data_IF_786228932804
#
_entry.id   IF_786228932804
#
_cell.length_a   1.000
_cell.length_b   1.000
_cell.length_c   1.000
_cell.angle_alpha   90.00
_cell.angle_beta   90.00
_cell.angle_gamma   90.00
#
_symmetry.space_group_name_H-M   'P 1'
#
loop_
_entity.id
_entity.type
_entity.pdbx_description
1 polymer ?
#
# COMPACT_ATOMS: atom_id res chain seq x y z
N UNK A 1 29.67 31.81 -9.78
CA UNK A 1 30.30 30.37 -9.33
C UNK A 1 29.28 29.68 -9.84
N UNK A 2 29.68 28.60 -11.16
CA UNK A 2 28.28 28.10 -11.73
C UNK A 2 28.76 26.53 -11.36
N UNK A 3 27.57 26.02 -10.71
CA UNK A 3 27.58 24.78 -9.85
C UNK A 3 27.81 23.90 -11.01
N UNK A 4 29.04 22.71 -10.65
CA UNK A 4 29.00 21.90 -11.93
C UNK A 4 28.27 20.84 -12.30
N UNK A 5 27.85 20.85 -13.82
CA UNK A 5 26.77 20.10 -14.40
C UNK A 5 26.22 18.85 -13.45
N UNK A 6 25.51 19.03 -13.24
CA UNK A 6 24.89 17.53 -12.77
C UNK A 6 24.47 16.61 -13.77
N UNK A 7 25.07 15.62 -14.01
CA UNK A 7 25.08 14.94 -15.00
C UNK A 7 23.91 13.86 -14.57
N UNK A 8 23.03 13.74 -15.49
CA UNK A 8 21.45 13.37 -15.92
C UNK A 8 21.89 11.76 -15.83
N UNK A 9 21.43 11.04 -14.77
CA UNK A 9 21.71 10.01 -14.89
C UNK A 9 21.40 8.77 -15.76
N UNK A 10 22.60 8.06 -16.45
CA UNK A 10 22.26 7.70 -18.41
C UNK A 10 20.75 6.69 -17.72
N UNK A 11 20.88 6.32 -18.73
CA UNK A 11 19.51 5.27 -19.39
C UNK A 11 19.13 4.46 -18.66
N UNK A 12 20.60 3.61 -18.71
CA UNK A 12 20.47 2.10 -18.08
C UNK A 12 20.21 2.69 -16.51
N UNK A 13 21.30 4.00 -15.91
CA UNK A 13 20.55 3.93 -14.29
C UNK A 13 19.47 4.08 -13.74
N UNK A 14 18.39 4.58 -14.81
CA UNK A 14 17.08 5.24 -15.00
C UNK A 14 16.44 3.93 -14.74
N UNK A 15 16.70 2.56 -15.62
CA UNK A 15 15.76 1.39 -15.41
C UNK A 15 15.85 0.55 -14.69
N UNK A 16 17.37 0.62 -14.19
CA UNK A 16 17.30 -0.38 -12.92
C UNK A 16 17.15 0.60 -11.44
N UNK A 17 16.78 1.90 -11.35
CA UNK A 17 16.36 2.44 -10.37
C UNK A 17 14.80 1.87 -10.14
N UNK A 18 13.83 2.08 -11.35
CA UNK A 18 12.31 1.62 -11.66
C UNK A 18 12.00 0.19 -11.48
N UNK A 19 13.26 -0.75 -11.78
CA UNK A 19 12.91 -2.08 -11.60
C UNK A 19 13.14 -2.20 -9.75
N UNK A 20 14.30 -1.70 -9.92
CA UNK A 20 14.27 -1.54 -8.17
C UNK A 20 13.17 -1.42 -7.14
N UNK A 21 12.58 -0.21 -7.38
CA UNK A 21 11.40 0.43 -6.90
C UNK A 21 10.38 -0.22 -7.24
N UNK A 22 9.76 -1.29 -8.31
CA UNK A 22 9.13 -1.91 -8.42
C UNK A 22 9.56 -3.42 -7.80
N UNK A 23 10.27 -3.91 -7.83
CA UNK A 23 11.14 -4.69 -6.56
C UNK A 23 10.51 -5.29 -5.56
N UNK A 24 10.45 -3.78 -4.99
CA UNK A 24 11.02 -3.53 -3.15
C UNK A 24 9.08 -3.55 -3.29
N UNK A 25 8.07 -2.33 -3.99
CA UNK A 25 6.58 -2.68 -4.40
C UNK A 25 5.97 -3.93 -4.16
N UNK A 26 6.76 -4.57 -4.92
CA UNK A 26 6.61 -6.44 -4.60
C UNK A 26 6.51 -7.17 -3.51
N UNK A 27 7.35 -7.11 -3.24
CA UNK A 27 8.13 -7.71 -1.89
C UNK A 27 7.56 -7.22 -0.97
N UNK A 28 7.20 -5.56 -0.47
CA UNK A 28 6.41 -5.39 0.83
C UNK A 28 5.23 -5.78 0.99
N UNK A 29 4.57 -5.72 -0.22
CA UNK A 29 3.12 -6.20 0.17
C UNK A 29 3.08 -7.52 -0.04
N UNK A 30 3.93 -8.39 -0.68
CA UNK A 30 3.84 -10.06 -0.63
C UNK A 30 4.01 -10.49 0.89
N UNK A 31 4.98 -9.50 1.64
CA UNK A 31 5.13 -9.89 3.47
C UNK A 31 4.14 -9.11 4.13
N UNK A 32 2.84 -8.51 3.69
CA UNK A 32 1.63 -8.27 4.27
C UNK A 32 1.19 -9.00 4.34
N UNK A 33 0.40 -9.84 3.13
CA UNK A 33 -0.68 -10.92 3.01
C UNK A 33 -0.03 -12.39 2.80
N UNK A 34 1.63 -12.23 3.27
CA UNK A 34 1.74 -14.22 2.78
C UNK A 34 1.09 -14.53 4.16
N UNK A 35 1.15 -14.09 5.67
CA UNK A 35 1.00 -14.80 6.40
C UNK A 35 -0.63 -15.32 6.55
N UNK A 36 -1.50 -13.87 6.34
CA UNK A 36 -2.91 -14.08 6.20
C UNK A 36 -3.62 -15.01 5.40
N UNK A 37 -2.71 -15.18 4.03
CA UNK A 37 -2.62 -16.21 3.06
C UNK A 37 -3.13 -18.07 3.95
N UNK A 38 -2.19 -17.95 4.77
CA UNK A 38 -2.02 -19.61 5.21
C UNK A 38 -2.42 -19.22 6.83
N UNK A 39 -3.12 -18.79 7.49
CA UNK A 39 -3.82 -18.27 8.88
C UNK A 39 -3.55 -20.21 9.55
N UNK A 40 -4.35 -20.57 8.99
CA UNK A 40 -4.75 -21.61 9.69
C UNK A 40 -3.57 -22.80 9.84
N UNK A 41 -2.68 -23.36 8.76
CA UNK A 41 -1.38 -23.66 8.62
C UNK A 41 -0.71 -23.27 10.11
N UNK A 42 -0.29 -21.72 9.71
CA UNK A 42 0.19 -21.24 10.70
C UNK A 42 0.06 -21.14 12.15
N UNK A 43 -1.26 -20.92 12.78
CA UNK A 43 -1.60 -21.55 13.96
C UNK A 43 -1.54 -23.13 14.92
N UNK A 44 -1.81 -23.82 13.68
CA UNK A 44 -1.12 -25.18 13.79
C UNK A 44 0.29 -25.05 13.94
N UNK A 45 0.96 -24.72 12.99
CA UNK A 45 2.52 -25.02 13.35
C UNK A 45 2.87 -24.29 14.24
N UNK A 46 2.44 -23.34 14.60
CA UNK A 46 2.61 -22.31 16.10
C UNK A 46 1.61 -22.60 17.71
N UNK A 47 0.95 -23.98 17.84
CA UNK A 47 0.17 -23.99 18.54
C UNK A 47 -0.85 -23.02 18.97
N UNK A 48 -1.24 -22.42 18.23
CA UNK A 48 -1.84 -20.91 19.01
C UNK A 48 -2.88 -20.80 18.36
N UNK A 49 -3.69 -19.48 18.45
CA UNK A 49 -5.41 -19.27 18.18
C UNK A 49 -4.83 -18.43 16.87
N UNK A 50 -5.78 -18.81 16.24
CA UNK A 50 -6.01 -17.87 14.58
C UNK A 50 -6.04 -16.03 14.93
N UNK A 51 -6.34 -15.57 16.37
CA UNK A 51 -6.28 -14.59 16.25
C UNK A 51 -4.60 -13.89 17.19
N UNK A 52 -4.27 -14.69 17.42
CA UNK A 52 -2.25 -14.94 17.63
C UNK A 52 -1.36 -14.41 16.11
N UNK A 53 -2.44 -15.42 14.87
CA UNK A 53 -1.59 -15.61 13.94
C UNK A 53 -2.16 -13.97 13.44
N UNK A 54 -2.94 -12.92 13.77
CA UNK A 54 -3.52 -12.14 13.14
C UNK A 54 -2.66 -10.71 13.88
N UNK A 55 -2.67 -10.72 14.96
CA UNK A 55 -1.48 -9.99 15.80
C UNK A 55 -0.01 -10.33 14.63
N UNK A 56 0.58 -11.57 14.53
CA UNK A 56 1.72 -11.11 13.84
C UNK A 56 1.28 -9.86 12.31
N UNK A 57 0.28 -9.88 11.90
CA UNK A 57 -0.04 -8.87 10.88
C UNK A 57 -0.01 -7.77 11.38
N UNK A 58 -0.38 -7.44 12.76
CA UNK A 58 -0.75 -6.28 13.27
C UNK A 58 0.93 -5.70 13.76
N UNK A 59 1.49 -6.40 14.12
CA UNK A 59 3.21 -6.59 14.49
C UNK A 59 3.56 -5.72 13.59
N UNK A 60 3.42 -6.29 11.96
CA UNK A 60 3.97 -5.79 10.61
C UNK A 60 3.61 -4.42 10.88
N UNK A 61 2.11 -4.10 10.75
CA UNK A 61 1.60 -2.62 10.01
C UNK A 61 2.37 -1.65 11.34
N UNK A 62 2.26 -1.72 12.73
CA UNK A 62 2.88 -0.90 13.62
C UNK A 62 3.84 -0.44 13.28
N UNK A 63 4.74 -1.15 13.13
CA UNK A 63 6.38 -0.99 12.69
C UNK A 63 6.53 -0.23 11.09
N UNK A 64 5.55 -0.79 9.92
CA UNK A 64 5.61 -0.44 8.98
C UNK A 64 5.36 0.93 9.03
N UNK A 65 3.94 1.28 10.20
CA UNK A 65 3.54 2.87 9.90
C UNK A 65 4.94 3.67 10.72
N UNK A 66 5.54 3.20 11.57
CA UNK A 66 6.55 3.81 12.17
C UNK A 66 7.25 4.11 11.44
N UNK A 67 7.93 3.16 10.72
CA UNK A 67 9.13 3.53 9.66
C UNK A 67 8.75 4.22 8.34
N UNK A 68 7.49 4.75 8.00
CA UNK A 68 7.65 5.82 7.14
C UNK A 68 7.97 6.62 7.38
N UNK A 69 8.03 7.16 8.30
CA UNK A 69 8.40 8.77 8.40
C UNK A 69 10.23 9.02 8.54
N UNK A 70 10.52 8.08 9.38
CA UNK A 70 11.72 8.38 9.44
C UNK A 70 12.41 8.20 8.17
N UNK A 71 12.23 7.09 7.34
CA UNK A 71 12.88 6.54 6.01
C UNK A 71 12.38 7.46 5.23
N UNK A 72 11.18 8.83 4.75
CA UNK A 72 11.23 9.47 4.22
C UNK A 72 12.18 10.64 4.13
N UNK A 73 12.55 11.03 5.68
CA UNK A 73 13.87 12.01 5.76
C UNK A 73 15.06 11.27 5.84
N UNK A 74 15.28 10.10 5.70
CA UNK A 74 16.75 9.33 5.40
C UNK A 74 16.73 9.34 3.80
N UNK A 75 15.47 8.81 3.17
CA UNK A 75 15.70 8.92 1.51
C UNK A 75 16.19 9.93 0.90
N UNK A 76 15.52 11.30 1.31
CA UNK A 76 15.76 12.84 1.26
C UNK A 76 17.28 12.93 0.82
N UNK A 77 17.68 12.40 2.76
CA UNK A 77 19.22 12.73 2.95
C UNK A 77 19.72 12.52 2.62
N UNK A 78 19.95 10.81 2.26
CA UNK A 78 21.09 9.55 2.49
C UNK A 78 20.68 9.45 1.12
N UNK A 79 19.38 8.88 0.22
CA UNK A 79 19.18 8.90 -1.06
C UNK A 79 18.29 7.12 -0.92
N UNK A 80 17.39 7.22 -2.07
CA UNK A 80 16.51 6.23 -1.95
C UNK A 80 17.28 4.82 -2.53
N UNK A 81 18.22 4.46 -2.77
CA UNK A 81 19.47 3.46 -2.68
C UNK A 81 19.39 2.97 -1.81
N UNK A 82 19.72 3.78 -0.47
CA UNK A 82 20.73 3.10 0.62
C UNK A 82 19.37 2.62 1.61
N UNK A 83 18.41 3.64 1.93
CA UNK A 83 17.29 3.57 2.45
C UNK A 83 16.61 2.07 1.70
N UNK A 84 16.34 2.15 0.84
CA UNK A 84 15.75 0.96 -0.16
C UNK A 84 16.91 -0.58 0.16
N UNK A 85 17.91 -0.52 0.30
CA UNK A 85 19.03 -1.66 0.87
C UNK A 85 18.46 -1.92 2.14
N UNK A 86 18.72 -0.84 2.75
CA UNK A 86 18.24 -1.13 4.32
C UNK A 86 17.02 -1.76 4.98
N UNK A 87 16.32 -1.52 4.02
CA UNK A 87 14.71 -1.97 4.01
C UNK A 87 14.61 -3.38 3.67
N UNK A 88 15.26 -3.63 2.13
CA UNK A 88 15.25 -4.53 1.41
C UNK A 88 15.93 -5.82 3.05
N UNK A 89 17.09 -5.28 3.52
CA UNK A 89 17.96 -6.19 4.42
C UNK A 89 17.19 -6.31 5.33
N UNK A 90 16.71 -5.05 5.96
CA UNK A 90 15.84 -5.55 7.53
C UNK A 90 14.64 -6.53 7.36
N UNK A 91 13.97 -6.38 6.03
CA UNK A 91 12.47 -7.37 5.65
C UNK A 91 13.66 -8.73 5.73
N UNK A 92 14.44 -8.97 4.99
CA UNK A 92 15.26 -10.72 4.58
C UNK A 92 15.68 -10.91 6.28
N UNK A 93 16.25 -10.00 6.78
CA UNK A 93 16.37 -10.72 8.44
C UNK A 93 15.15 -11.29 9.32
N UNK A 94 13.74 -9.91 9.00
CA UNK A 94 13.01 -10.64 9.78
C UNK A 94 12.18 -11.64 9.47
N UNK A 95 12.30 -12.17 7.59
CA UNK A 95 12.24 -13.61 7.22
C UNK A 95 12.92 -14.47 7.81
N UNK A 96 14.48 -14.05 8.00
CA UNK A 96 15.09 -15.51 8.21
C UNK A 96 14.99 -15.30 9.97
N UNK A 97 14.57 -14.76 10.54
CA UNK A 97 14.46 -14.70 12.17
C UNK A 97 13.18 -15.88 12.17
N UNK A 98 11.64 -15.69 11.36
CA UNK A 98 10.72 -16.47 10.77
C UNK A 98 11.03 -17.86 10.88
N UNK A 99 11.92 -18.13 10.41
CA UNK A 99 12.60 -19.53 9.60
C UNK A 99 12.96 -20.79 10.85
N UNK A 100 13.64 -19.52 12.08
CA UNK A 100 14.22 -20.41 12.50
C UNK A 100 13.47 -21.69 13.72
N UNK A 101 12.48 -21.10 13.70
CA UNK A 101 11.76 -21.83 15.00
C UNK A 101 9.86 -21.27 15.03
N UNK A 102 9.07 -22.07 16.12
CA UNK A 102 7.74 -22.00 15.88
C UNK A 102 7.34 -21.08 16.98
N UNK A 103 8.54 -19.90 17.97
CA UNK A 103 8.14 -19.65 18.99
C UNK A 103 7.31 -18.39 18.61
N UNK A 104 5.92 -17.77 19.20
CA UNK A 104 5.08 -16.48 18.99
C UNK A 104 5.88 -16.01 18.87
N UNK A 105 6.72 -15.85 20.20
CA UNK A 105 7.39 -14.68 20.37
C UNK A 105 8.72 -13.69 19.51
N UNK A 106 9.22 -14.62 18.96
CA UNK A 106 10.07 -14.85 17.92
C UNK A 106 9.44 -15.04 16.61
N UNK A 107 7.92 -15.01 16.26
CA UNK A 107 7.73 -14.88 15.22
C UNK A 107 6.96 -13.29 15.69
N UNK A 108 6.38 -12.77 16.62
CA UNK A 108 6.59 -11.54 16.47
C UNK A 108 7.42 -10.78 16.41
N UNK A 109 8.86 -10.50 16.79
CA UNK A 109 10.44 -10.03 17.03
C UNK A 109 10.20 -10.19 15.41
N UNK A 110 10.31 -10.84 14.42
CA UNK A 110 10.39 -11.38 13.04
C UNK A 110 9.33 -10.37 11.86
N UNK A 111 8.53 -10.26 12.83
CA UNK A 111 6.92 -9.74 12.22
C UNK A 111 7.16 -8.21 12.35
N UNK A 112 7.64 -7.69 13.20
CA UNK A 112 8.40 -6.43 13.74
C UNK A 112 9.33 -5.60 12.67
N UNK A 113 10.11 -6.39 12.32
CA UNK A 113 11.52 -6.49 11.69
C UNK A 113 11.01 -6.34 10.40
N UNK A 114 10.26 -6.85 9.60
CA UNK A 114 9.93 -7.16 8.86
C UNK A 114 8.96 -6.00 8.30
N UNK A 115 7.75 -5.50 8.98
CA UNK A 115 7.42 -4.04 9.17
C UNK A 115 8.30 -3.16 8.66
N UNK A 116 9.55 -3.13 9.51
CA UNK A 116 10.33 -2.27 9.25
C UNK A 116 10.98 -1.55 7.98
N UNK A 117 10.99 -3.00 7.38
CA UNK A 117 11.14 -2.64 6.12
C UNK A 117 10.40 -2.48 5.08
N UNK A 118 8.58 -3.33 5.41
CA UNK A 118 8.24 -2.88 4.39
C UNK A 118 7.91 -1.21 3.90
N UNK A 119 7.42 -0.61 6.15
CA UNK A 119 7.22 0.67 5.84
C UNK A 119 8.56 1.67 5.13
N UNK A 120 9.59 1.32 4.95
CA UNK A 120 11.11 2.20 4.94
C UNK A 120 10.80 1.81 2.84
N UNK A 121 10.44 0.60 2.88
CA UNK A 121 10.72 0.00 1.38
C UNK A 121 9.36 0.72 0.49
N UNK A 122 7.80 1.06 1.02
CA UNK A 122 7.41 2.03 0.32
C UNK A 122 7.98 3.03 0.05
N UNK A 123 8.30 3.76 1.25
CA UNK A 123 8.83 5.03 0.82
C UNK A 123 9.99 5.28 -0.12
N UNK A 124 10.83 4.31 -0.10
CA UNK A 124 12.14 4.61 -0.70
C UNK A 124 11.79 3.32 -2.14
N UNK A 125 10.98 2.88 -2.19
CA UNK A 125 11.15 2.20 -3.21
C UNK A 125 9.83 2.98 -4.50
N UNK A 126 9.20 3.73 -4.02
CA UNK A 126 8.46 5.27 -4.80
C UNK A 126 9.41 5.99 -5.03
N UNK A 127 10.11 6.48 -3.91
CA UNK A 127 11.28 7.49 -4.04
C UNK A 127 12.61 7.19 -5.06
N UNK A 128 12.68 5.93 -5.62
CA UNK A 128 13.78 5.45 -6.25
C UNK A 128 13.23 5.50 -7.86
N UNK A 129 11.67 4.80 -7.81
CA UNK A 129 10.65 5.35 -9.29
C UNK A 129 11.02 6.72 -9.95
N UNK A 130 10.71 7.52 -8.82
CA UNK A 130 11.26 9.10 -8.86
C UNK A 130 11.90 9.83 -9.11
N UNK A 131 13.21 8.98 -8.30
CA UNK A 131 14.93 8.87 -9.02
C UNK A 131 15.27 9.28 -10.12
N UNK A 132 14.47 7.93 -10.92
CA UNK A 132 14.54 7.20 -12.28
C UNK A 132 14.36 8.16 -12.99
N UNK A 133 13.29 9.48 -12.93
CA UNK A 133 12.93 10.07 -13.44
C UNK A 133 11.27 9.23 -13.89
N UNK A 134 10.68 8.98 -13.15
CA UNK A 134 9.33 8.43 -13.59
C UNK A 134 8.55 9.32 -13.08
N UNK A 135 7.45 9.41 -13.87
CA UNK A 135 6.46 10.27 -13.68
C UNK A 135 5.22 9.75 -13.37
N UNK A 136 3.79 9.73 -13.26
CA UNK A 136 2.78 9.43 -13.03
C UNK A 136 2.30 8.01 -13.40
N UNK A 137 3.01 7.57 -14.49
CA UNK A 137 2.44 6.27 -14.88
C UNK A 137 3.51 5.64 -14.27
N UNK A 138 4.84 5.43 -14.34
CA UNK A 138 5.80 4.85 -13.62
C UNK A 138 5.52 4.70 -11.79
N UNK A 139 4.95 6.22 -11.51
CA UNK A 139 4.51 5.86 -9.66
C UNK A 139 3.07 5.34 -9.80
N UNK A 140 2.39 4.94 -10.94
CA UNK A 140 1.08 4.35 -10.72
C UNK A 140 1.42 2.25 -11.00
N UNK A 141 2.26 2.27 -12.07
CA UNK A 141 2.92 1.22 -12.32
C UNK A 141 3.95 0.85 -10.58
N UNK A 142 4.53 1.50 -9.85
CA UNK A 142 4.97 0.78 -8.27
C UNK A 142 3.53 1.00 -7.80
N UNK A 143 2.79 1.41 -7.37
CA UNK A 143 1.68 1.21 -7.10
C UNK A 143 0.50 -0.29 -7.45
N UNK A 144 0.58 -0.44 -8.66
CA UNK A 144 0.61 -1.56 -9.71
C UNK A 144 1.08 -2.59 -8.81
N UNK A 145 2.50 -2.54 -8.75
CA UNK A 145 3.66 -3.91 -8.29
C UNK A 145 3.63 -3.83 -6.50
N UNK A 146 2.81 -2.69 -5.78
CA UNK A 146 2.22 -3.07 -4.59
C UNK A 146 1.54 -3.83 -4.70
N UNK A 147 0.35 -3.75 -5.30
CA UNK A 147 -0.92 -4.58 -5.40
C UNK A 147 -0.78 -6.05 -5.87
N UNK A 148 -0.21 -6.37 -6.89
CA UNK A 148 0.45 -7.06 -7.51
C UNK A 148 1.36 -8.67 -6.39
N UNK A 149 1.93 -7.88 -5.67
CA UNK A 149 2.70 -8.27 -4.63
C UNK A 149 1.99 -8.93 -3.87
N UNK A 150 0.95 -8.70 -3.22
CA UNK A 150 0.05 -9.04 -2.12
C UNK A 150 -1.08 -9.94 -2.76
N UNK A 151 -1.55 -9.82 -3.99
CA UNK A 151 -2.56 -10.64 -4.78
C UNK A 151 -1.28 -11.91 -5.08
N UNK A 152 -0.33 -11.63 -5.84
CA UNK A 152 0.46 -13.02 -5.88
C UNK A 152 0.93 -14.15 -4.88
N UNK A 153 1.03 -13.22 -3.28
CA UNK A 153 1.04 -13.83 -2.40
C UNK A 153 0.23 -14.75 -1.83
N UNK A 154 -1.22 -14.30 -2.00
CA UNK A 154 -2.54 -14.75 -1.59
C UNK A 154 -2.78 -15.74 -2.52
N UNK A 155 -2.15 -16.04 -4.17
CA UNK A 155 -2.22 -17.06 -4.51
C UNK A 155 -1.26 -17.97 -5.01
N UNK A 156 0.12 -17.78 -4.46
CA UNK A 156 0.98 -19.17 -4.40
C UNK A 156 1.12 -18.96 -3.31
N UNK A 157 1.12 -18.88 -2.19
CA UNK A 157 1.76 -18.78 -1.12
C UNK A 157 1.01 -19.71 -0.44
N UNK A 158 -0.49 -20.36 -0.28
CA UNK A 158 -0.92 -21.00 -0.09
C UNK A 158 -0.76 -22.46 -0.45
N UNK A 159 -1.25 -23.27 -2.26
CA UNK A 159 -0.20 -23.79 -2.56
C UNK A 159 1.21 -24.50 -2.54
N UNK A 160 1.67 -23.42 -2.04
CA UNK A 160 3.18 -23.88 -1.81
C UNK A 160 3.31 -24.58 -0.35
N UNK A 161 2.71 -23.66 0.09
CA UNK A 161 2.65 -24.37 1.86
C UNK A 161 2.21 -25.54 2.31
N UNK A 162 1.07 -26.02 1.13
CA UNK A 162 0.64 -27.32 1.12
C UNK A 162 1.71 -28.46 0.79
N UNK A 163 2.61 -27.72 0.01
CA UNK A 163 3.20 -28.81 -1.03
C UNK A 163 4.43 -28.60 -0.11
N UNK A 164 5.01 -28.32 0.90
CA UNK A 164 6.07 -27.88 1.39
C UNK A 164 6.01 -27.80 3.20
N UNK A 165 5.82 -26.64 3.74
CA UNK A 165 5.43 -26.75 4.94
C UNK A 165 5.23 -24.98 5.16
N UNK A 166 4.96 -25.06 6.52
CA UNK A 166 4.49 -23.73 7.37
C UNK A 166 5.42 -22.65 7.25
N UNK A 167 6.63 -22.86 6.57
CA UNK A 167 7.67 -21.89 6.40
C UNK A 167 7.64 -21.70 4.78
N UNK A 168 7.01 -21.78 4.38
CA UNK A 168 6.97 -21.26 2.73
C UNK A 168 6.42 -19.84 2.60
N UNK A 169 5.64 -18.86 3.61
CA UNK A 169 5.40 -17.53 3.41
C UNK A 169 6.90 -17.29 3.54
N UNK A 170 7.53 -17.00 4.62
CA UNK A 170 8.68 -16.16 5.46
C UNK A 170 9.57 -16.92 4.03
N UNK A 171 10.19 -17.86 3.84
CA UNK A 171 10.90 -18.09 2.44
C UNK A 171 10.80 -18.06 1.49
N UNK A 172 9.92 -17.48 1.09
CA UNK A 172 9.24 -16.64 -0.22
C UNK A 172 9.75 -15.53 0.21
N UNK A 173 9.19 -14.77 1.41
CA UNK A 173 9.77 -13.38 1.95
C UNK A 173 10.99 -13.16 1.81
N UNK A 174 11.70 -13.71 1.92
CA UNK A 174 12.85 -13.60 2.28
C UNK A 174 13.76 -13.54 0.85
N UNK A 175 13.20 -14.33 -0.07
CA UNK A 175 13.55 -14.52 -1.41
C UNK A 175 13.52 -13.54 -2.34
N UNK A 176 12.40 -13.23 -1.82
CA UNK A 176 11.53 -11.76 -2.69
C UNK A 176 12.52 -10.74 -2.05
N UNK A 177 12.65 -10.46 -1.01
CA UNK A 177 13.46 -9.16 -0.34
C UNK A 177 15.04 -9.31 -0.64
N UNK A 178 15.53 -10.35 -0.94
CA UNK A 178 17.12 -10.55 -1.42
C UNK A 178 17.49 -9.79 -3.13
N UNK A 179 16.12 -10.95 -3.61
CA UNK A 179 16.19 -10.46 -4.61
C UNK A 179 16.10 -8.65 -5.15
N UNK A 180 15.13 -8.28 -4.50
CA UNK A 180 14.93 -6.74 -4.45
C UNK A 180 16.02 -6.13 -3.81
N UNK A 181 17.00 -6.34 -2.91
CA UNK A 181 18.14 -5.98 -2.58
C UNK A 181 19.44 -6.14 -3.64
N UNK A 182 19.80 -7.29 -4.31
CA UNK A 182 20.33 -7.04 -5.47
C UNK A 182 20.28 -6.54 -6.67
N UNK A 183 18.77 -5.95 -6.54
CA UNK A 183 18.44 -4.98 -7.94
C UNK A 183 19.10 -3.54 -7.28
N UNK A 184 18.46 -3.39 -6.27
CA UNK A 184 18.96 -2.12 -5.66
C UNK A 184 20.47 -1.56 -5.60
N UNK A 185 20.91 -2.87 -5.39
CA UNK A 185 22.80 -2.77 -5.11
C UNK A 185 23.10 -2.55 -6.80
N UNK A 186 22.53 -2.44 -7.97
CA UNK A 186 22.62 -2.62 -9.15
C UNK A 186 22.45 -0.68 -9.41
N UNK A 187 21.52 -0.10 -8.79
CA UNK A 187 21.08 1.34 -8.95
C UNK A 187 22.63 2.18 -8.43
N UNK A 188 23.18 2.94 -9.39
CA UNK A 188 24.36 3.64 -9.77
C UNK A 188 23.95 5.22 -9.48
N UNK A 189 24.33 6.02 -9.32
CA UNK A 189 24.40 7.50 -9.42
C UNK A 189 23.07 8.20 -9.19
N UNK A 190 21.87 7.47 -8.35
CA UNK A 190 21.22 8.37 -7.54
C UNK A 190 21.17 8.98 -6.55
N UNK A 191 21.45 10.60 -6.51
CA UNK A 191 22.18 11.37 -5.65
C UNK A 191 20.85 11.68 -5.02
N UNK A 192 20.86 11.59 -3.57
CA UNK A 192 19.98 12.04 -2.58
C UNK A 192 19.63 13.96 -2.89
N UNK A 193 18.39 14.19 -2.39
CA UNK A 193 17.90 15.58 -2.42
C UNK A 193 19.09 16.82 -1.83
N UNK A 194 19.41 16.20 -0.80
CA UNK A 194 20.04 16.73 0.42
C UNK A 194 19.79 17.24 1.68
N UNK A 195 19.84 18.32 2.19
CA UNK A 195 19.05 18.45 3.48
C UNK A 195 18.03 18.73 3.73
N UNK A 196 17.18 18.11 4.09
CA UNK A 196 15.58 17.93 4.07
C UNK A 196 15.14 19.38 5.35
N UNK A 197 14.89 19.86 4.92
CA UNK A 197 14.51 21.21 5.47
C UNK A 197 13.43 20.79 6.78
N UNK A 198 13.81 21.44 7.96
CA UNK A 198 12.54 21.08 9.18
C UNK A 198 11.26 21.10 8.84
N UNK A 199 10.33 20.93 9.11
CA UNK A 199 9.06 21.02 8.86
C UNK A 199 8.30 20.38 8.38
N UNK A 200 8.52 19.20 7.04
CA UNK A 200 7.77 18.30 6.54
C UNK A 200 6.30 17.66 7.40
N UNK A 201 6.70 17.56 8.54
CA UNK A 201 5.78 16.95 9.48
C UNK A 201 5.12 17.90 10.09
N UNK A 202 4.64 19.26 10.22
CA UNK A 202 4.11 20.13 10.35
C UNK A 202 3.72 20.79 9.22
N UNK A 203 3.48 20.08 7.69
CA UNK A 203 3.44 20.85 6.58
C UNK A 203 1.93 20.93 5.98
N UNK A 204 1.04 21.83 6.58
CA UNK A 204 -0.12 22.07 6.49
C UNK A 204 -1.03 21.69 4.76
N UNK A 205 0.00 22.30 3.97
CA UNK A 205 -0.34 21.89 2.53
C UNK A 205 0.11 20.73 2.16
N UNK A 206 0.24 19.42 3.48
CA UNK A 206 0.64 18.28 2.73
C UNK A 206 -1.22 17.32 3.21
N UNK A 207 -1.39 18.20 4.31
CA UNK A 207 -2.71 17.62 4.77
C UNK A 207 -3.58 17.48 3.85
N UNK A 208 -4.13 18.19 3.29
CA UNK A 208 -5.47 18.03 2.00
C UNK A 208 -5.08 16.86 1.33
N UNK A 209 -3.60 16.23 0.81
CA UNK A 209 -3.17 15.04 -0.07
C UNK A 209 -3.54 13.67 0.71
N UNK A 210 -3.08 14.20 2.25
CA UNK A 210 -2.99 12.74 3.27
C UNK A 210 -4.51 12.65 3.17
N UNK A 211 -5.55 13.58 3.00
CA UNK A 211 -6.74 13.07 3.58
C UNK A 211 -7.49 12.92 2.03
N UNK A 212 -7.09 12.98 0.76
CA UNK A 212 -7.08 12.48 -0.26
C UNK A 212 -6.64 10.64 -0.17
N UNK A 213 -5.71 10.89 0.23
CA UNK A 213 -5.22 9.16 0.09
C UNK A 213 -5.83 8.38 0.87
N UNK A 214 -6.51 9.13 1.98
CA UNK A 214 -7.08 8.58 3.07
C UNK A 214 -8.60 8.27 2.09
N UNK A 215 -9.37 9.21 1.94
CA UNK A 215 -10.48 8.75 1.00
C UNK A 215 -10.63 8.05 -0.21
N UNK A 216 -9.43 8.03 -0.88
CA UNK A 216 -9.23 7.17 -1.72
C UNK A 216 -8.62 5.75 -1.73
N UNK A 217 -7.74 5.44 -0.68
CA UNK A 217 -6.93 3.80 -0.83
C UNK A 217 -7.46 3.52 0.80
N UNK A 218 -6.99 4.70 1.70
CA UNK A 218 -7.77 4.16 2.99
C UNK A 218 -8.84 3.52 3.37
N UNK A 219 -9.91 4.63 2.66
CA UNK A 219 -10.98 3.69 2.97
C UNK A 219 -11.22 2.83 2.24
N UNK A 220 -10.71 2.22 0.94
CA UNK A 220 -11.11 1.27 0.16
C UNK A 220 -10.59 0.08 0.59
N UNK A 221 -9.28 0.46 1.43
CA UNK A 221 -8.68 -1.02 2.09
C UNK A 221 -9.65 -1.57 3.37
N UNK A 222 -10.03 -0.40 3.66
CA UNK A 222 -11.27 -0.43 5.36
C UNK A 222 -12.03 -1.58 4.71
N UNK A 223 -13.10 -1.00 3.90
CA UNK A 223 -14.24 -1.65 2.67
C UNK A 223 -14.24 -3.02 2.68
N UNK A 224 -12.49 -3.20 1.66
CA UNK A 224 -12.35 -4.05 1.07
C UNK A 224 -12.28 -5.52 2.06
N UNK A 225 -11.43 -5.31 3.49
CA UNK A 225 -11.25 -6.17 4.48
C UNK A 225 -12.58 -6.74 4.92
N UNK A 226 -13.82 -5.77 4.65
CA UNK A 226 -15.35 -6.25 5.12
C UNK A 226 -16.16 -6.71 4.35
N UNK A 227 -15.36 -6.50 2.92
CA UNK A 227 -16.53 -7.17 2.02
C UNK A 227 -17.15 -7.97 1.58
N UNK A 228 -15.89 -9.33 2.28
CA UNK A 228 -16.17 -10.97 2.66
C UNK A 228 -17.08 -10.71 3.50
N UNK A 229 -17.21 -10.54 4.40
CA UNK A 229 -17.96 -10.90 5.82
C UNK A 229 -19.59 -10.00 5.56
N UNK A 230 -19.85 -9.14 4.92
CA UNK A 230 -20.47 -8.22 3.82
C UNK A 230 -21.53 -9.29 3.50
N UNK A 231 -20.82 -9.98 2.39
CA UNK A 231 -21.72 -10.40 1.35
C UNK A 231 -21.75 -11.80 1.89
N UNK A 232 -21.20 -12.27 2.62
CA UNK A 232 -21.81 -13.32 3.65
C UNK A 232 -23.22 -13.76 3.96
N UNK A 233 -23.07 -12.96 4.60
CA UNK A 233 -24.29 -12.23 5.58
C UNK A 233 -25.77 -11.74 4.71
N UNK A 234 -25.90 -11.64 3.42
CA UNK A 234 -26.26 -10.92 2.25
C UNK A 234 -26.71 -12.20 1.38
N UNK A 235 -26.16 -13.29 2.01
CA UNK A 235 -26.16 -14.83 1.49
C UNK A 235 -25.22 -15.41 0.37
N UNK A 236 -24.25 -14.90 0.11
CA UNK A 236 -23.44 -15.42 -1.03
C UNK A 236 -22.47 -15.94 -0.47
N UNK A 237 -22.08 -16.75 -1.75
CA UNK A 237 -20.84 -18.18 -1.19
C UNK A 237 -19.46 -17.21 -0.90
N UNK A 238 -19.18 -17.89 0.11
CA UNK A 238 -17.46 -17.64 0.65
C UNK A 238 -16.61 -17.70 -0.98
N UNK A 239 -16.98 -18.19 -1.60
CA UNK A 239 -16.12 -18.15 -3.32
C UNK A 239 -16.61 -16.64 -3.83
N UNK A 240 -17.49 -16.60 -3.99
CA UNK A 240 -18.26 -15.34 -4.68
C UNK A 240 -17.97 -14.49 -3.89
N UNK A 241 -17.82 -13.96 -2.41
CA UNK A 241 -17.70 -13.16 -1.61
C UNK A 241 -16.36 -12.74 -1.71
N UNK A 242 -15.02 -13.90 -1.53
CA UNK A 242 -13.96 -13.73 -1.88
C UNK A 242 -13.35 -13.07 -2.86
N UNK A 243 -14.10 -13.70 -4.25
CA UNK A 243 -14.03 -13.10 -5.47
C UNK A 243 -13.97 -11.34 -5.62
N UNK A 244 -15.60 -11.19 -5.18
CA UNK A 244 -15.36 -9.83 -5.28
C UNK A 244 -14.71 -8.89 -4.20
N UNK A 245 -14.32 -9.74 -3.06
CA UNK A 245 -13.64 -9.35 -2.26
C UNK A 245 -11.78 -8.64 -2.63
N UNK A 246 -11.67 -9.66 -2.95
CA UNK A 246 -10.42 -9.79 -3.64
C UNK A 246 -9.68 -8.80 -5.22
N UNK A 247 -10.69 -8.73 -5.79
CA UNK A 247 -11.25 -7.79 -6.78
C UNK A 247 -10.70 -6.02 -6.34
N UNK A 248 -11.33 -5.78 -5.37
CA UNK A 248 -11.26 -4.62 -4.89
C UNK A 248 -9.81 -4.16 -4.43
N UNK A 249 -8.88 -5.26 -4.20
CA UNK A 249 -7.31 -4.26 -4.05
C UNK A 249 -6.45 -4.84 -5.30
N UNK A 250 -7.01 -6.40 -6.12
CA UNK A 250 -6.46 -6.92 -7.50
C UNK A 250 -6.84 -5.43 -8.67
N UNK A 251 -8.14 -4.90 -8.61
CA UNK A 251 -8.45 -3.88 -9.69
C UNK A 251 -6.97 -2.34 -9.54
N UNK A 252 -6.23 -2.57 -8.39
CA UNK A 252 -5.11 -1.27 -8.61
C UNK A 252 -4.02 -1.92 -8.86
N UNK A 253 -4.18 -3.45 -9.34
CA UNK A 253 -2.52 -3.50 -10.66
C UNK A 253 -2.71 -2.51 -11.59
N UNK A 254 -4.32 -2.52 -12.09
CA UNK A 254 -4.10 -1.60 -13.19
C UNK A 254 -4.69 -0.24 -13.07
N UNK A 255 -5.95 0.31 -12.44
CA UNK A 255 -6.03 1.20 -12.45
C UNK A 255 -5.35 1.86 -11.40
N UNK A 256 -3.98 1.93 -11.18
CA UNK A 256 -3.06 2.79 -10.38
C UNK A 256 -2.54 3.33 -11.97
N UNK A 257 -1.67 2.59 -12.28
CA UNK A 257 -0.82 3.04 -13.72
C UNK A 257 -1.75 3.48 -14.42
N UNK A 258 -2.80 3.41 -14.50
CA UNK A 258 -4.28 3.87 -15.61
C UNK A 258 -4.34 5.49 -14.90
N UNK A 259 -4.76 5.71 -14.15
CA UNK A 259 -4.87 6.63 -12.83
C UNK A 259 -3.71 7.65 -13.59
N UNK A 260 -2.51 7.43 -13.38
CA UNK A 260 -1.25 7.75 -13.84
C UNK A 260 -1.12 8.42 -15.34
N UNK A 261 -1.32 7.10 -16.27
CA UNK A 261 -1.50 7.56 -18.08
C UNK A 261 -3.02 8.50 -18.38
N UNK A 262 -4.14 8.53 -17.72
CA UNK A 262 -4.74 9.33 -17.97
C UNK A 262 -4.80 10.67 -17.33
N UNK A 263 -3.49 10.82 -15.96
CA UNK A 263 -3.62 12.53 -15.43
C UNK A 263 -2.88 12.88 -16.50
N UNK A 264 -2.13 12.26 -17.22
CA UNK A 264 -0.31 12.66 -17.99
C UNK A 264 -1.26 12.78 -19.27
N UNK A 265 -2.38 12.23 -19.71
CA UNK A 265 -3.10 12.64 -21.08
C UNK A 265 -3.94 13.77 -21.08
N UNK A 266 -4.40 14.14 -20.00
CA UNK A 266 -5.47 15.01 -19.36
C UNK A 266 -5.29 15.56 -18.37
N UNK A 267 -4.73 16.66 -18.16
CA UNK A 267 -3.51 17.25 -16.69
C UNK A 267 -4.59 18.60 -16.10
N UNK A 268 -5.49 19.11 -17.22
CA UNK A 268 -6.10 19.98 -16.93
C UNK A 268 -7.89 18.88 -16.30
N UNK A 269 -7.99 17.63 -16.32
CA UNK A 269 -9.09 16.75 -15.48
C UNK A 269 -8.15 16.12 -14.47
N UNK A 270 -6.99 16.63 -13.83
CA UNK A 270 -6.67 15.77 -13.02
C UNK A 270 -7.93 15.70 -11.56
N UNK A 271 -8.10 16.83 -11.19
CA UNK A 271 -8.81 17.30 -10.41
C UNK A 271 -10.08 16.49 -10.65
N UNK A 272 -10.86 16.44 -11.66
CA UNK A 272 -12.40 15.58 -12.35
C UNK A 272 -11.98 14.20 -12.25
N UNK A 273 -10.79 13.52 -12.37
CA UNK A 273 -10.36 12.23 -12.16
C UNK A 273 -10.55 11.62 -10.68
N UNK A 274 -9.42 12.27 -10.34
CA UNK A 274 -9.90 12.38 -8.31
C UNK A 274 -11.13 12.88 -8.23
N UNK A 275 -11.91 13.86 -7.88
CA UNK A 275 -12.98 13.96 -7.40
C UNK A 275 -14.07 12.70 -8.08
N UNK A 276 -13.85 12.22 -8.91
CA UNK A 276 -15.06 11.07 -10.01
C UNK A 276 -14.85 9.86 -9.24
N UNK A 277 -13.36 9.54 -9.03
CA UNK A 277 -13.39 8.48 -8.05
C UNK A 277 -13.84 8.27 -6.84
N UNK A 278 -13.50 9.54 -6.07
CA UNK A 278 -14.30 9.96 -4.68
C UNK A 278 -16.01 9.36 -4.58
N UNK A 279 -16.52 10.16 -5.67
CA UNK A 279 -17.99 9.85 -5.92
C UNK A 279 -18.36 8.66 -6.36
N UNK A 280 -17.26 7.63 -7.07
CA UNK A 280 -17.85 6.44 -7.35
C UNK A 280 -17.26 5.20 -6.05
N UNK A 281 -16.04 5.41 -5.29
CA UNK A 281 -15.63 4.89 -4.35
C UNK A 281 -17.42 4.97 -2.93
N UNK A 282 -17.55 6.38 -3.00
CA UNK A 282 -18.80 6.74 -1.92
C UNK A 282 -19.96 5.77 -2.54
N UNK A 283 -20.23 6.08 -3.80
CA UNK A 283 -21.17 5.44 -4.55
C UNK A 283 -21.53 3.70 -4.27
N UNK A 284 -20.22 3.22 -4.86
CA UNK A 284 -19.78 1.58 -4.35
C UNK A 284 -20.45 1.18 -3.10
N UNK A 285 -19.76 1.76 -2.31
CA UNK A 285 -19.70 1.77 -0.42
C UNK A 285 -20.87 1.87 -0.09
N UNK A 286 -22.23 2.60 -0.41
CA UNK A 286 -23.31 3.08 -0.64
C UNK A 286 -24.61 1.87 -1.25
N UNK A 287 -24.10 1.61 -2.18
CA UNK A 287 -24.24 0.22 -2.72
C UNK A 287 -24.01 -1.07 -2.06
N UNK A 288 -23.05 -1.14 -1.50
CA UNK A 288 -23.38 -1.94 -0.46
C UNK A 288 -23.63 -2.36 0.72
N UNK A 289 -23.65 -0.90 1.42
CA UNK A 289 -24.68 -0.88 2.57
C UNK A 289 -26.16 -0.66 2.51
N UNK A 290 -26.42 -0.33 1.38
CA UNK A 290 -27.86 -1.01 0.94
C UNK A 290 -28.60 -2.12 0.76
N UNK A 291 -27.35 -3.00 0.52
CA UNK A 291 -27.55 -4.45 0.13
C UNK A 291 -28.07 -4.74 -0.95
N UNK A 292 -29.25 -5.91 -1.15
CA UNK A 292 -29.69 -6.48 -2.45
C UNK A 292 -29.17 -7.47 -3.01
N UNK A 293 -29.75 -7.41 -3.77
CA UNK A 293 -29.40 -9.00 -4.83
C UNK A 293 -27.64 -8.92 -5.19
N UNK A 294 -27.17 -9.72 -5.11
CA UNK A 294 -26.06 -10.38 -5.41
C UNK A 294 -25.63 -9.35 -6.87
N UNK A 295 -25.63 -8.60 -8.23
CA UNK A 295 -25.21 -8.31 -9.00
C UNK A 295 -25.12 -6.72 -8.34
N UNK A 296 -25.95 -6.41 -7.55
CA UNK A 296 -25.93 -4.87 -7.31
C UNK A 296 -24.94 -4.78 -6.46
N UNK A 297 -24.50 -5.85 -5.48
CA UNK A 297 -23.07 -5.95 -4.69
C UNK A 297 -21.51 -6.23 -5.32
N UNK A 298 -21.88 -6.68 -6.52
CA UNK A 298 -20.90 -6.57 -7.38
C UNK A 298 -20.73 -5.11 -7.91
N UNK A 299 -21.64 -5.27 -8.49
CA UNK A 299 -21.30 -3.40 -9.00
C UNK A 299 -20.73 -2.92 -7.81
N UNK A 300 -20.91 -2.31 -6.86
CA UNK A 300 -20.52 -1.84 -5.57
C UNK A 300 -19.29 -2.31 -5.40
N UNK A 301 -18.70 -3.50 -5.53
CA UNK A 301 -17.73 -3.70 -4.99
C UNK A 301 -16.71 -3.34 -6.65
N UNK A 302 -17.05 -3.11 -7.80
CA UNK A 302 -16.15 -3.11 -8.83
C UNK A 302 -15.88 -1.70 -8.79
N UNK A 303 -17.26 -0.93 -9.01
CA UNK A 303 -16.94 0.54 -8.46
C UNK A 303 -15.86 1.09 -7.74
N UNK A 304 -15.98 0.87 -6.29
CA UNK A 304 -15.17 0.80 -5.06
C UNK A 304 -14.09 0.84 -5.66
N UNK A 305 -13.43 -0.96 -5.97
CA UNK A 305 -12.00 -1.39 -6.48
C UNK A 305 -11.38 -0.62 -7.61
N UNK A 306 -12.32 -0.50 -9.14
CA UNK A 306 -11.95 0.18 -10.22
C UNK A 306 -11.28 1.62 -9.58
N UNK A 307 -12.41 2.15 -9.00
CA UNK A 307 -11.60 3.44 -8.59
C UNK A 307 -11.00 4.24 -7.85
N UNK A 308 -10.94 2.96 -6.30
CA UNK A 308 -9.44 3.39 -5.67
C UNK A 308 -8.10 3.73 -6.13
N UNK A 309 -7.79 2.63 -7.10
CA UNK A 309 -6.59 3.15 -7.91
C UNK A 309 -6.01 4.38 -8.64
N UNK A 310 -7.17 4.96 -9.37
CA UNK A 310 -6.87 5.85 -10.21
C UNK A 310 -6.71 7.32 -9.33
N UNK A 311 -6.67 7.87 -8.63
CA UNK A 311 -5.92 8.89 -7.40
C UNK A 311 -4.34 8.69 -7.22
N UNK A 312 -3.66 7.47 -6.79
CA UNK A 312 -2.71 7.39 -6.67
C UNK A 312 -1.65 7.74 -7.17
N UNK A 313 -1.41 7.63 -8.32
CA UNK A 313 -0.21 8.64 -9.40
C UNK A 313 -0.70 10.06 -8.72
N UNK A 314 -1.37 10.48 -9.27
CA UNK A 314 -1.80 12.18 -9.09
C UNK A 314 -1.69 12.49 -7.41
N UNK A 315 -1.72 12.18 -6.31
CA UNK A 315 -2.00 12.61 -4.74
C UNK A 315 -0.14 12.23 -4.80
N UNK A 316 0.27 11.41 -5.27
CA UNK A 316 1.99 11.16 -5.00
C UNK A 316 2.57 12.20 -5.57
N UNK A 317 2.64 12.61 -6.75
CA UNK A 317 3.19 13.27 -7.25
C UNK A 317 3.11 14.40 -7.34
N UNK A 318 1.59 15.45 -7.19
CA UNK A 318 1.33 16.71 -6.06
C UNK A 318 2.02 16.79 -4.82
N UNK A 319 1.88 15.68 -3.94
CA UNK A 319 2.86 15.63 -2.87
C UNK A 319 4.58 16.43 -2.64
N UNK A 320 5.13 15.24 -3.80
CA UNK A 320 6.50 15.97 -4.24
C UNK A 320 6.51 16.71 -5.08
N UNK A 321 5.97 17.45 -5.80
CA UNK A 321 5.77 18.75 -6.45
C UNK A 321 5.60 20.35 -5.34
N UNK A 322 5.19 19.96 -4.46
CA UNK A 322 4.47 20.55 -3.18
C UNK A 322 6.06 20.69 -2.59
N UNK A 323 6.60 19.59 -2.28
CA UNK A 323 8.17 19.39 -1.57
C UNK A 323 9.09 18.98 -2.43
N UNK A 324 9.52 19.74 -3.15
CA UNK A 324 10.92 19.44 -4.05
C UNK A 324 12.03 19.42 -3.28
N UNK A 325 11.80 19.86 -2.17
CA UNK A 325 13.04 20.22 -1.07
C UNK A 325 12.90 18.41 -0.52
N UNK A 326 11.92 17.85 -0.19
CA UNK A 326 11.31 16.71 0.60
C UNK A 326 10.84 15.46 0.02
N UNK A 327 10.80 15.12 -1.32
CA UNK A 327 10.00 14.59 -1.67
C UNK A 327 9.55 13.21 -1.19
N UNK A 328 10.15 12.84 -0.88
CA UNK A 328 10.60 11.83 0.18
C UNK A 328 9.75 11.51 1.05
N UNK A 329 9.74 12.59 2.04
CA UNK A 329 8.95 12.98 3.45
C UNK A 329 7.87 12.91 3.05
N UNK A 330 7.83 13.78 1.77
CA UNK A 330 6.31 14.11 1.36
C UNK A 330 5.18 12.70 1.38
N UNK A 331 6.09 11.89 0.56
CA UNK A 331 5.33 10.86 0.23
C UNK A 331 5.19 10.38 1.78
N UNK A 332 5.75 10.04 2.68
CA UNK A 332 5.77 9.02 3.44
C UNK A 332 4.93 9.67 4.66
N UNK A 333 4.41 11.09 4.66
CA UNK A 333 3.43 11.85 5.64
C UNK A 333 2.25 11.41 4.92
N UNK A 334 1.84 11.69 3.56
CA UNK A 334 0.74 11.44 2.91
C UNK A 334 0.22 10.30 3.07
N UNK A 335 1.03 8.82 2.64
CA UNK A 335 0.51 7.50 3.00
C UNK A 335 0.49 7.34 4.32
N UNK A 336 1.19 7.96 5.68
CA UNK A 336 1.03 7.51 6.86
C UNK A 336 -0.37 7.66 7.20
N UNK A 337 -0.94 8.87 6.91
CA UNK A 337 -2.38 9.39 7.22
C UNK A 337 -3.23 8.36 6.54
N UNK A 338 -3.16 7.50 5.27
CA UNK A 338 -4.03 6.97 4.80
C UNK A 338 -4.37 5.43 5.50
N UNK A 339 -2.42 4.59 5.99
CA UNK A 339 -1.88 4.17 7.05
C UNK A 339 -2.80 3.57 8.30
N UNK A 340 -2.66 5.28 8.88
CA UNK A 340 -3.36 5.27 10.12
C UNK A 340 -4.88 4.90 9.80
N UNK A 341 -5.39 5.79 9.13
CA UNK A 341 -6.74 5.45 8.80
C UNK A 341 -7.07 4.48 8.99
N UNK A 342 -6.36 3.50 8.32
CA UNK A 342 -6.93 2.05 7.97
C UNK A 342 -6.29 1.33 9.37
N UNK A 343 -5.49 1.45 9.77
CA UNK A 343 -5.69 0.83 11.32
C UNK A 343 -6.35 1.22 12.34
N UNK A 344 -6.74 2.19 12.68
CA UNK A 344 -8.17 2.97 13.05
C UNK A 344 -9.36 2.47 12.31
N UNK A 345 -9.55 2.58 11.16
CA UNK A 345 -11.00 2.39 10.47
C UNK A 345 -11.49 1.10 10.34
N UNK A 346 -10.58 0.56 10.27
CA UNK A 346 -10.68 -1.43 9.97
C UNK A 346 -11.59 -1.95 11.40
N UNK A 347 -10.96 -1.60 12.97
CA UNK A 347 -11.88 -2.18 13.47
C UNK A 347 -13.27 -1.47 13.80
N UNK A 348 -13.40 -0.05 13.91
CA UNK A 348 -14.11 0.85 13.45
C UNK A 348 -15.37 -0.12 13.02
N UNK A 349 -15.41 0.30 11.69
CA UNK A 349 -16.32 -0.42 10.47
C UNK A 349 -16.72 -2.09 11.10
N UNK A 350 -15.51 -2.94 11.79
CA UNK A 350 -16.08 -3.91 12.45
C UNK A 350 -17.04 -4.07 13.54
N UNK A 351 -16.85 -3.48 14.26
CA UNK A 351 -17.85 -2.87 15.43
C UNK A 351 -19.21 -2.38 14.30
N UNK A 352 -19.30 -1.68 13.24
CA UNK A 352 -20.24 -1.61 12.58
C UNK A 352 -21.23 -2.85 12.73
N UNK A 353 -20.36 -4.42 12.32
CA UNK A 353 -21.02 -5.88 12.14
C UNK A 353 -21.82 -6.15 13.73
N UNK A 354 -21.54 -5.55 14.74
CA UNK A 354 -22.53 -5.45 15.90
C UNK A 354 -23.73 -4.82 16.43
N UNK A 355 -23.97 -4.07 14.89
CA UNK A 355 -25.04 -3.25 14.97
C UNK A 355 -26.28 -3.48 14.25
N UNK A 356 -27.34 -3.32 14.69
CA UNK A 356 -28.51 -3.44 13.78
C UNK A 356 -28.84 -3.81 12.32
N UNK A 357 -29.05 -4.62 11.39
CA UNK A 357 -28.33 -4.62 9.84
C UNK A 357 -26.90 -5.24 9.65
N UNK A 358 -26.01 -5.46 10.26
CA UNK A 358 -24.57 -6.65 10.16
C UNK A 358 -24.03 -5.94 9.21
N UNK A 359 -23.48 -4.62 9.44
CA UNK A 359 -22.44 -4.24 8.86
C UNK A 359 -22.64 -3.11 7.78
N UNK A 360 -23.92 -2.72 7.36
CA UNK A 360 -24.29 -1.50 6.59
C UNK A 360 -23.84 -0.18 7.10
N UNK A 361 -23.85 -0.05 8.24
CA UNK A 361 -23.54 1.68 9.10
C UNK A 361 -22.48 2.00 8.77
N UNK A 362 -21.17 0.57 8.88
CA UNK A 362 -19.39 0.59 8.60
C UNK A 362 -19.26 1.50 7.12
N UNK A 363 -20.06 0.46 6.17
CA UNK A 363 -20.42 0.65 4.71
C UNK A 363 -20.59 2.61 4.33
N UNK A 364 -21.72 2.57 4.85
CA UNK A 364 -22.61 4.11 5.17
C UNK A 364 -21.30 5.42 5.61
N UNK A 365 -20.94 4.75 6.30
CA UNK A 365 -19.84 5.68 7.23
C UNK A 365 -18.12 5.52 6.42
N UNK A 366 -17.89 4.71 5.57
CA UNK A 366 -17.11 4.77 4.18
C UNK A 366 -17.42 5.88 3.23
N UNK A 367 -18.63 5.55 2.96
CA UNK A 367 -19.14 6.57 1.30
C UNK A 367 -19.28 8.23 2.10
N UNK A 368 -19.71 8.55 3.33
CA UNK A 368 -19.10 9.83 3.56
C UNK A 368 -17.75 10.27 3.82
N UNK A 369 -17.56 9.46 4.36
CA UNK A 369 -16.17 10.10 4.32
C UNK A 369 -14.86 10.06 3.08
N UNK A 370 -15.81 9.42 2.20
CA UNK A 370 -15.05 9.50 0.54
C UNK A 370 -15.51 10.44 0.16
N UNK A 371 -16.68 10.93 0.53
CA UNK A 371 -17.30 12.58 0.35
C UNK A 371 -16.68 13.39 0.57
N UNK A 372 -16.59 13.33 1.72
CA UNK A 372 -15.63 14.32 2.73
C UNK A 372 -14.17 14.88 1.87
N UNK A 373 -13.76 13.78 1.34
CA UNK A 373 -12.48 14.24 0.61
C UNK A 373 -12.81 14.99 -0.35
N UNK A 374 -13.98 15.26 -1.11
CA UNK A 374 -14.01 16.34 -2.51
C UNK A 374 -13.63 17.83 -2.18
N UNK A 375 -13.70 18.45 -1.13
CA UNK A 375 -13.74 19.36 -0.59
C UNK A 375 -11.74 20.02 -1.42
N UNK A 376 -11.30 18.92 -0.38
CA UNK A 376 -9.51 18.65 -0.76
C UNK A 376 -9.16 18.34 -2.00
N UNK A 377 -9.84 17.99 -3.00
CA UNK A 377 -9.82 18.20 -5.12
C UNK A 377 -9.38 19.66 -5.37
N UNK A 378 -10.16 20.49 -5.07
CA UNK A 378 -9.63 21.86 -4.75
C UNK A 378 -8.05 22.28 -4.70
N UNK A 379 -7.48 21.21 -3.78
CA UNK A 379 -6.24 21.97 -3.69
C UNK A 379 -5.32 20.86 -4.12
N UNK A 380 -5.61 19.70 -4.73
CA UNK A 380 -4.31 19.47 -5.76
C UNK A 380 -3.63 20.56 -6.92
N UNK A 381 -2.78 20.87 -7.04
CA UNK A 381 -1.73 21.35 -8.27
C UNK A 381 -2.70 20.95 -9.66
N UNK A 382 -2.76 22.55 -10.00
CA UNK A 382 -3.22 22.09 -11.78
C UNK A 382 -2.12 21.94 -12.39
#
# INVERSE_FOLDING_TARGET
MVTPNARTPGRATRGTAVAAGLAIGCFLTWNVSNVGAVADPLAEAYDTSLAVVGLLTTALFVTHLAAQLPAGIWSDRFGPHRVGLAACLAAALGNAVLLVDTSVGLAVVGRLVVGLGSGAGFVAGLDLVRAGGGGAVLQGLYGGATMAGGGLALLIVPPLTEATSWRAPYATGLALALVAAILVLGVLGVRPVGRTRRGVLGDAALLPLGALQVASFGLAVIAGTWIVPLLERHGATTAVAGALGSFVLLAGIVTRPLGGALANRWPARRRGLVGGSLVAISAGALVLAAGGPLWLSALGSLALGLAAGLPFAVIFEAAQRLRPDAPAAAIALVNACAVLAIVIGTPLVGLGFDLPGDGPAGFAAVALLALGGLPFVRRLPS
#
